data_IF_617894413408
#
_entry.id   IF_617894413408
#
_cell.length_a   1.000
_cell.length_b   1.000
_cell.length_c   1.000
_cell.angle_alpha   90.00
_cell.angle_beta   90.00
_cell.angle_gamma   90.00
#
_symmetry.space_group_name_H-M   'P 1'
#
loop_
_entity.id
_entity.type
_entity.pdbx_description
1 polymer ?
#
# COMPACT_ATOMS: atom_id res chain seq x y z
N UNK A 1 12.91 5.53 27.30
CA UNK A 1 11.80 5.12 26.89
C UNK A 1 11.74 4.23 25.97
N UNK A 2 12.03 3.05 25.30
CA UNK A 2 11.89 2.14 24.20
C UNK A 2 10.64 1.54 24.36
N UNK A 3 9.27 2.12 23.04
CA UNK A 3 8.47 1.71 23.17
C UNK A 3 7.74 0.58 23.04
N UNK A 4 7.18 -0.12 23.71
CA UNK A 4 6.75 -1.79 23.40
C UNK A 4 6.47 -2.21 21.77
N UNK A 5 7.41 -3.40 21.35
CA UNK A 5 6.89 -3.90 20.47
C UNK A 5 5.96 -4.82 20.70
N UNK A 6 5.06 -4.32 21.45
CA UNK A 6 3.55 -5.20 20.88
C UNK A 6 3.96 -5.53 19.34
N UNK A 7 2.96 -6.59 19.05
CA UNK A 7 3.04 -7.41 17.87
C UNK A 7 1.80 -6.71 16.99
N UNK A 8 2.26 -5.42 17.21
CA UNK A 8 1.37 -4.49 16.44
C UNK A 8 0.88 -4.37 15.38
N UNK A 9 -0.15 -4.67 14.47
CA UNK A 9 -0.29 -4.27 13.23
C UNK A 9 0.39 -3.21 13.03
N UNK A 10 0.75 -2.57 11.77
CA UNK A 10 1.46 -1.70 11.70
C UNK A 10 0.05 -0.38 11.72
N UNK A 11 0.58 0.79 12.25
CA UNK A 11 -0.06 2.04 12.15
C UNK A 11 -1.08 1.91 11.05
N UNK A 12 -2.67 2.28 10.83
CA UNK A 12 -3.27 2.93 9.79
C UNK A 12 -2.74 4.11 8.94
N UNK A 13 -2.18 3.90 7.57
CA UNK A 13 -1.49 4.94 7.03
C UNK A 13 -2.00 5.49 5.99
N UNK A 14 -2.31 6.44 5.70
CA UNK A 14 -2.90 6.78 4.43
C UNK A 14 -1.79 6.92 3.30
N UNK A 15 -1.64 6.35 1.96
CA UNK A 15 -0.46 6.62 1.00
C UNK A 15 -0.93 6.74 -0.04
N UNK A 16 -0.91 7.98 -1.13
CA UNK A 16 -1.12 8.32 -2.14
C UNK A 16 -0.33 7.68 -3.36
N UNK A 17 -0.42 7.03 -4.76
CA UNK A 17 0.20 6.23 -5.49
C UNK A 17 -0.95 6.41 -6.27
N UNK A 18 0.26 5.33 -7.28
CA UNK A 18 -0.09 4.89 -8.38
C UNK A 18 0.02 2.96 -8.54
N UNK A 19 -0.92 2.52 -8.86
CA UNK A 19 -0.80 0.96 -8.57
C UNK A 19 -0.91 0.73 -10.09
N UNK A 20 -0.07 -0.53 -10.16
CA UNK A 20 1.19 -0.94 -11.23
C UNK A 20 0.58 -2.79 -11.29
N UNK A 21 0.09 -3.15 -11.98
CA UNK A 21 0.47 -4.51 -12.25
C UNK A 21 1.16 -5.36 -13.51
N UNK A 22 1.75 -6.13 -12.88
CA UNK A 22 3.65 -6.49 -13.86
C UNK A 22 3.11 -7.99 -13.39
N UNK A 23 3.49 -8.89 -14.31
CA UNK A 23 3.42 -10.33 -14.31
C UNK A 23 2.67 -11.09 -13.80
N UNK A 24 1.54 -10.39 -13.23
CA UNK A 24 0.16 -11.00 -12.32
C UNK A 24 0.19 -10.15 -11.20
N UNK A 25 1.46 -9.62 -10.77
CA UNK A 25 1.58 -9.43 -9.37
C UNK A 25 0.96 -7.69 -8.92
N UNK A 26 0.05 -7.05 -8.45
CA UNK A 26 -0.20 -5.64 -8.06
C UNK A 26 1.02 -5.37 -7.21
N UNK A 27 1.50 -3.86 -7.63
CA UNK A 27 2.27 -3.37 -6.88
C UNK A 27 1.65 -1.80 -6.85
N UNK A 28 2.19 -0.82 -5.74
CA UNK A 28 1.60 0.41 -5.37
C UNK A 28 3.02 0.96 -5.43
N UNK A 29 2.82 2.06 -6.34
CA UNK A 29 3.85 2.55 -6.14
C UNK A 29 3.68 4.33 -4.95
N UNK A 30 4.15 4.25 -4.10
CA UNK A 30 3.66 4.95 -3.35
C UNK A 30 4.53 6.72 -3.65
N UNK A 31 3.54 8.08 -3.92
CA UNK A 31 4.78 8.68 -4.28
C UNK A 31 5.30 9.59 -3.62
N UNK A 32 5.32 9.74 -2.81
CA UNK A 32 5.75 10.26 -1.21
C UNK A 32 7.24 9.56 -1.35
N UNK A 33 7.63 8.53 -1.72
CA UNK A 33 8.73 7.60 -1.45
C UNK A 33 9.91 7.27 -3.24
N UNK A 34 8.21 7.29 -3.83
CA UNK A 34 8.87 6.71 -5.35
C UNK A 34 9.09 5.67 -5.23
N UNK A 35 8.46 4.63 -4.30
CA UNK A 35 8.60 3.24 -3.64
C UNK A 35 7.85 2.07 -4.36
N UNK A 36 8.17 1.13 -4.94
CA UNK A 36 7.11 0.03 -5.42
C UNK A 36 7.28 -0.98 -4.02
N UNK A 37 6.08 -0.85 -3.74
CA UNK A 37 5.63 -2.17 -2.45
C UNK A 37 4.80 -3.08 -2.88
N UNK A 38 5.08 -4.00 -2.64
CA UNK A 38 3.79 -5.21 -3.08
C UNK A 38 2.42 -5.46 -2.21
N UNK A 39 1.67 -5.12 -2.96
CA UNK A 39 0.44 -5.26 -2.07
C UNK A 39 -0.42 -7.00 -1.58
N UNK A 40 -0.48 -7.15 -0.98
CA UNK A 40 -0.89 -7.89 -0.01
C UNK A 40 -1.99 -8.16 -0.21
N UNK A 41 -2.78 -7.96 -0.36
CA UNK A 41 -4.49 -7.63 -0.79
C UNK A 41 -4.75 -7.03 -2.17
N UNK A 42 -4.39 -7.79 -3.67
CA UNK A 42 -4.08 -6.92 -4.87
C UNK A 42 -5.65 -6.73 -5.15
N UNK A 43 -7.03 -7.83 -4.67
CA UNK A 43 -8.42 -7.72 -4.76
C UNK A 43 -8.93 -6.14 -4.78
N UNK A 44 -8.34 -5.86 -3.37
CA UNK A 44 -9.10 -4.57 -2.92
C UNK A 44 -8.27 -2.96 -4.14
N UNK A 45 -7.55 -3.58 -4.80
CA UNK A 45 -7.24 -2.67 -6.19
C UNK A 45 -7.47 -2.87 -7.69
N UNK A 46 -7.86 -3.70 -7.42
CA UNK A 46 -8.65 -4.61 -9.00
C UNK A 46 -9.13 -3.59 -9.19
N UNK A 47 -8.86 -3.57 -10.56
CA UNK A 47 -9.89 -2.09 -11.71
C UNK A 47 -9.36 -0.73 -11.53
N UNK A 48 -8.09 -0.94 -10.70
CA UNK A 48 -7.79 1.15 -10.44
C UNK A 48 -6.20 0.73 -10.97
N UNK A 49 -5.88 -0.16 -12.03
CA UNK A 49 -4.91 -0.45 -12.26
C UNK A 49 -4.41 0.39 -13.17
N UNK A 50 -3.30 1.31 -12.95
CA UNK A 50 -2.82 2.35 -13.93
C UNK A 50 -2.86 3.51 -13.17
N UNK A 51 -4.00 3.91 -12.37
CA UNK A 51 -4.23 5.48 -12.18
C UNK A 51 -4.15 5.38 -10.53
N UNK A 52 -3.82 7.02 -10.53
CA UNK A 52 -3.80 7.73 -9.47
C UNK A 52 -4.65 6.94 -8.08
N UNK A 53 -4.46 6.73 -7.02
CA UNK A 53 -5.27 6.26 -6.48
C UNK A 53 -4.78 6.78 -4.63
N UNK A 54 -5.47 7.29 -3.85
CA UNK A 54 -5.21 7.21 -1.95
C UNK A 54 -5.44 6.27 -1.55
N UNK A 55 -4.60 5.35 -0.68
CA UNK A 55 -4.72 3.85 -0.02
C UNK A 55 -4.55 4.07 1.44
N UNK A 56 -5.70 4.01 2.14
CA UNK A 56 -5.43 3.03 3.54
C UNK A 56 -5.16 2.08 4.09
N UNK A 57 -3.77 1.83 4.27
CA UNK A 57 -2.89 0.96 4.38
C UNK A 57 -2.09 0.83 5.76
N UNK A 58 -1.82 -0.48 6.03
CA UNK A 58 -0.69 -1.15 7.05
C UNK A 58 0.19 -1.40 5.91
N UNK A 59 1.80 -0.63 6.39
CA UNK A 59 2.84 -0.30 6.22
C UNK A 59 3.77 -1.30 6.66
N UNK A 60 4.21 -2.69 5.88
CA UNK A 60 4.95 -3.43 6.33
C UNK A 60 6.62 -3.22 5.76
N UNK A 61 7.08 -2.38 6.64
CA UNK A 61 8.86 -2.28 5.93
C UNK A 61 9.79 -2.96 6.19
N UNK A 62 9.64 -4.10 6.99
CA UNK A 62 10.12 -5.19 7.01
C UNK A 62 9.96 -6.21 5.62
N UNK A 63 8.93 -6.18 4.98
CA UNK A 63 8.18 -7.11 4.10
C UNK A 63 8.66 -6.58 3.21
N UNK A 64 8.33 -4.74 2.94
CA UNK A 64 8.18 -4.33 1.97
C UNK A 64 6.90 -4.34 1.21
N UNK A 65 5.94 -4.54 1.65
CA UNK A 65 4.54 -4.73 1.08
C UNK A 65 3.68 -3.91 1.80
N UNK A 66 2.58 -3.41 1.51
CA UNK A 66 1.42 -3.06 1.97
C UNK A 66 0.32 -3.89 1.75
N UNK A 67 -0.58 -3.55 2.78
CA UNK A 67 -2.38 -4.47 3.44
C UNK A 67 -3.39 -3.43 3.02
N UNK A 68 -3.46 -3.17 1.70
CA UNK A 68 -4.84 -2.29 1.61
C UNK A 68 -5.94 -2.26 2.67
N UNK A 69 -6.42 -1.68 3.38
CA UNK A 69 -7.60 -1.58 3.98
C UNK A 69 -8.84 -0.49 3.18
N UNK A 70 -8.59 0.43 2.74
CA UNK A 70 -9.61 0.87 1.69
C UNK A 70 -8.60 1.70 0.56
N UNK A 71 -9.83 2.39 -0.23
CA UNK A 71 -9.11 2.83 -1.81
C UNK A 71 -10.27 3.81 -1.84
N UNK A 72 -9.47 4.78 -2.12
CA UNK A 72 -10.02 6.30 -2.58
C UNK A 72 -9.45 6.89 -4.28
N UNK A 73 -10.05 7.04 -5.11
CA UNK A 73 -9.89 7.46 -6.64
C UNK A 73 -9.50 8.54 -6.22
N UNK A 74 -8.48 9.48 -6.47
CA UNK A 74 -7.79 10.89 -7.07
C UNK A 74 -8.45 11.10 -8.16
N UNK A 75 -8.97 12.21 -8.31
CA UNK A 75 -9.22 13.11 -9.37
C UNK A 75 -7.56 13.43 -10.24
#
# INVERSE_FOLDING_TARGET
MRAAQTEKAAPLTTAEGTVKVDGGKTWFVADADQKPWEVINPEALKGHEGHHVQVSAHLYSDKNAIHVMSVKMLK
#
